data_IF_464180752179
#
_entry.id   IF_464180752179
#
_cell.length_a   1.000
_cell.length_b   1.000
_cell.length_c   1.000
_cell.angle_alpha   90.00
_cell.angle_beta   90.00
_cell.angle_gamma   90.00
#
_symmetry.space_group_name_H-M   'P 1'
#
loop_
_entity.id
_entity.type
_entity.pdbx_description
1 polymer ?
#
# COMPACT_ATOMS: atom_id res chain seq x y z
N UNK A 1 -7.17 -15.83 3.77
CA UNK A 1 -6.07 -14.82 4.04
C UNK A 1 -5.05 -15.25 5.07
N UNK A 2 -4.14 -14.01 5.34
CA UNK A 2 -3.12 -13.95 6.54
C UNK A 2 -3.67 -12.45 7.09
N UNK A 3 -2.90 -11.96 7.98
CA UNK A 3 -3.09 -10.27 8.50
C UNK A 3 -1.12 -10.28 7.82
N UNK A 4 -1.38 -8.79 7.32
CA UNK A 4 -0.45 -8.40 7.36
C UNK A 4 0.71 -8.36 7.80
N UNK A 5 2.44 -7.55 7.66
CA UNK A 5 3.05 -7.92 8.72
C UNK A 5 3.27 -6.83 9.63
N UNK A 6 2.31 -5.95 9.71
CA UNK A 6 1.86 -4.97 10.30
C UNK A 6 0.57 -5.76 11.50
N UNK A 7 0.51 -6.96 11.16
CA UNK A 7 -0.81 -7.65 12.07
C UNK A 7 -2.35 -7.02 11.90
N UNK A 8 -2.45 -6.28 10.25
CA UNK A 8 -3.84 -6.01 10.46
C UNK A 8 -4.20 -7.23 9.27
N UNK A 9 -5.71 -7.62 8.95
CA UNK A 9 -6.37 -7.96 7.82
C UNK A 9 -6.36 -7.33 7.29
N UNK A 10 -5.56 -7.02 5.72
CA UNK A 10 -5.79 -6.31 4.72
C UNK A 10 -6.96 -6.25 3.60
N UNK A 11 -7.29 -4.74 3.77
CA UNK A 11 -8.63 -4.07 2.75
C UNK A 11 -8.17 -3.22 1.70
N UNK A 12 -8.85 -3.19 0.86
CA UNK A 12 -8.64 -3.15 -0.54
C UNK A 12 -9.32 -1.34 -0.11
N UNK A 13 -8.35 -0.51 -0.45
CA UNK A 13 -8.59 1.00 -0.75
C UNK A 13 -8.27 2.00 0.80
N UNK A 14 -7.46 0.80 1.54
CA UNK A 14 -6.63 0.72 2.57
C UNK A 14 -5.19 0.69 2.91
N UNK A 15 -5.16 -0.99 2.21
CA UNK A 15 -3.58 -1.75 2.99
C UNK A 15 -2.96 -1.30 1.45
N UNK A 16 -1.37 -0.68 2.12
CA UNK A 16 -0.45 -0.56 0.86
C UNK A 16 0.04 -1.40 1.61
N UNK A 17 1.58 -2.74 0.82
CA UNK A 17 3.19 -2.55 1.46
C UNK A 17 4.22 -1.79 0.71
N UNK A 18 4.96 -1.37 1.97
CA UNK A 18 6.07 -0.71 1.25
C UNK A 18 7.32 -0.60 2.23
N UNK A 19 8.34 -1.27 1.68
CA UNK A 19 9.90 -1.03 2.47
C UNK A 19 10.39 -0.10 3.20
N UNK A 20 10.56 -0.12 4.23
CA UNK A 20 11.74 0.67 4.86
C UNK A 20 10.71 2.05 5.39
N UNK A 21 9.10 1.99 5.25
CA UNK A 21 8.70 2.56 6.10
C UNK A 21 7.90 2.56 6.99
N UNK A 22 7.62 3.12 8.57
CA UNK A 22 7.12 2.58 9.44
C UNK A 22 5.34 2.24 9.29
N UNK A 23 4.98 1.06 10.13
CA UNK A 23 3.68 0.48 9.81
C UNK A 23 2.67 1.71 10.28
N UNK A 24 1.49 2.14 9.74
CA UNK A 24 0.51 3.15 10.13
C UNK A 24 1.44 4.29 9.56
N UNK A 25 2.24 4.23 8.71
CA UNK A 25 2.46 5.94 7.94
C UNK A 25 1.17 6.29 6.56
N UNK A 26 0.58 7.18 6.87
CA UNK A 26 -0.54 7.15 5.71
C UNK A 26 0.45 8.29 4.11
N UNK A 27 0.27 7.69 3.13
CA UNK A 27 0.73 7.82 1.97
C UNK A 27 -0.81 8.28 0.99
N UNK A 28 -0.85 9.46 0.49
CA UNK A 28 -1.69 9.41 -0.56
C UNK A 28 -0.86 9.73 -2.15
N UNK A 29 -1.91 8.72 -2.21
CA UNK A 29 -1.48 8.11 -3.96
C UNK A 29 -2.74 8.30 -4.99
N UNK A 30 -2.60 9.28 -6.16
CA UNK A 30 -3.83 9.33 -6.99
C UNK A 30 -4.94 10.09 -6.33
N UNK A 31 -4.82 10.92 -5.19
CA UNK A 31 -5.67 11.82 -4.86
C UNK A 31 -6.40 10.98 -3.10
N UNK A 32 -5.87 9.50 -3.24
CA UNK A 32 -6.26 8.48 -2.27
C UNK A 32 -4.99 8.60 -1.02
N UNK A 33 -5.70 8.32 0.17
CA UNK A 33 -5.14 7.81 1.02
C UNK A 33 -5.12 6.24 1.45
N UNK A 34 -3.88 6.22 1.53
CA UNK A 34 -3.89 4.40 2.08
C UNK A 34 -3.08 4.61 3.07
N UNK A 35 -2.53 3.28 3.68
CA UNK A 35 -1.60 2.94 5.12
C UNK A 35 -0.77 1.94 4.69
N UNK A 36 0.25 2.15 5.21
CA UNK A 36 1.49 1.41 5.43
C UNK A 36 1.15 -0.03 6.01
N UNK A 37 0.84 -1.11 5.84
CA UNK A 37 0.58 -2.07 6.85
C UNK A 37 1.17 -3.28 6.45
N UNK A 38 1.79 -3.58 5.41
CA UNK A 38 2.49 -4.80 5.46
C UNK A 38 4.18 -4.27 4.50
N UNK A 39 5.03 -5.34 4.06
CA UNK A 39 6.21 -4.79 3.63
C UNK A 39 6.83 -6.29 2.51
N UNK A 40 8.10 -5.91 1.98
CA UNK A 40 8.22 -7.32 1.45
C UNK A 40 7.73 -6.68 -0.21
N UNK A 41 8.12 -5.99 -0.36
CA UNK A 41 8.59 -5.12 -1.54
C UNK A 41 9.97 -4.51 -1.79
N UNK A 42 10.58 -4.52 -3.19
CA UNK A 42 11.55 -3.71 -3.24
C UNK A 42 11.18 -2.30 -3.03
N UNK A 43 12.70 -1.64 -2.58
CA UNK A 43 12.70 0.08 -1.83
C UNK A 43 12.21 0.50 -2.92
N UNK A 44 11.44 1.60 -2.51
CA UNK A 44 10.88 2.46 -3.90
C UNK A 44 9.23 1.61 -4.73
N UNK A 45 9.18 0.45 -4.21
CA UNK A 45 7.59 0.33 -4.54
C UNK A 45 6.66 0.35 -3.50
N UNK A 46 5.47 0.52 -3.96
CA UNK A 46 4.41 0.41 -3.07
C UNK A 46 3.37 -0.50 -4.07
N UNK A 47 3.02 -1.99 -3.45
CA UNK A 47 2.25 -2.84 -3.26
C UNK A 47 0.82 -2.48 -2.77
N UNK A 48 -0.15 -2.25 -3.85
CA UNK A 48 -1.64 -2.24 -2.67
C UNK A 48 -2.46 -3.25 -3.07
N UNK A 49 -2.75 -3.45 -1.97
CA UNK A 49 -3.87 -4.47 -1.87
C UNK A 49 -4.78 -4.54 -2.83
N UNK A 50 -5.02 -5.67 -3.60
CA UNK A 50 -6.40 -5.98 -4.17
C UNK A 50 -7.20 -6.79 -3.43
N UNK A 51 -8.48 -6.88 -3.42
CA UNK A 51 -9.15 -8.47 -3.29
C UNK A 51 -9.02 -9.26 -3.82
N UNK A 52 -8.64 -9.30 -5.39
CA UNK A 52 -8.62 -10.41 -6.09
C UNK A 52 -7.29 -10.35 -6.86
N UNK A 53 -6.43 -11.82 -7.23
CA UNK A 53 -5.63 -11.41 -8.06
C UNK A 53 -5.85 -11.00 -9.53
N UNK A 54 -7.35 -11.18 -10.13
CA UNK A 54 -7.72 -10.95 -11.03
C UNK A 54 -7.33 -9.01 -11.12
N UNK A 55 -8.13 -8.83 -10.48
CA UNK A 55 -8.02 -7.01 -9.82
C UNK A 55 -6.57 -6.46 -10.20
N UNK A 56 -5.90 -7.24 -9.27
CA UNK A 56 -4.22 -6.76 -9.41
C UNK A 56 -3.65 -6.95 -10.73
N UNK A 57 -4.27 -8.40 -11.03
CA UNK A 57 -2.91 -8.38 -12.73
C UNK A 57 -3.55 -7.10 -13.28
N UNK A 58 -4.51 -6.90 -13.56
CA UNK A 58 -5.49 -5.55 -14.18
C UNK A 58 -5.39 -4.44 -14.10
N UNK A 59 -4.89 -4.25 -12.74
CA UNK A 59 -3.99 -2.99 -12.40
C UNK A 59 -2.92 -2.53 -12.97
N UNK A 60 -2.17 -3.65 -12.81
CA UNK A 60 -0.76 -3.71 -13.11
C UNK A 60 0.44 -2.88 -12.18
N UNK A 61 1.47 -2.42 -12.90
CA UNK A 61 2.65 -1.67 -12.65
C UNK A 61 2.42 -0.15 -13.42
N UNK A 62 2.72 1.07 -12.49
CA UNK A 62 1.78 2.09 -12.51
C UNK A 62 2.73 2.74 -11.78
N UNK A 63 3.49 3.90 -12.75
CA UNK A 63 4.48 5.10 -12.82
C UNK A 63 3.48 6.15 -11.58
N UNK A 64 3.78 6.65 -10.27
CA UNK A 64 3.04 7.64 -9.67
C UNK A 64 3.73 8.81 -8.55
N UNK A 65 3.19 9.91 -8.29
CA UNK A 65 3.88 10.06 -6.95
C UNK A 65 3.13 9.95 -6.07
N UNK A 66 4.07 9.79 -4.84
CA UNK A 66 3.65 9.26 -3.30
C UNK A 66 4.23 10.38 -2.57
N UNK A 67 3.20 10.60 -1.72
CA UNK A 67 3.43 12.27 -1.05
C UNK A 67 2.74 11.21 1.02
N UNK A 68 3.58 11.55 1.41
CA UNK A 68 3.05 11.69 3.08
C UNK A 68 1.87 12.05 3.25
N UNK A 69 0.98 11.65 3.73
CA UNK A 69 -0.22 12.48 3.99
C UNK A 69 0.03 13.87 5.50
N UNK A 70 -1.14 14.26 5.56
CA UNK A 70 -0.75 15.22 7.25
C UNK A 70 0.48 15.49 7.31
N UNK A 71 1.24 15.85 6.20
CA UNK A 71 2.16 16.96 6.40
C UNK A 71 1.53 18.33 6.84
N UNK A 72 2.05 18.73 8.01
CA UNK A 72 1.66 20.13 9.14
C UNK A 72 2.89 20.85 8.66
#
# INVERSE_FOLDING_TARGET
GGATAGGTVPVQGRTVAMAGVPFGTKLVIGGLIYTVEDRGTPYGHVDIYMNSHTDATNFGVQYADVYLANQQ
#
